data_IF_590064526847
#
_entry.id   IF_590064526847
#
_cell.length_a   1.000
_cell.length_b   1.000
_cell.length_c   1.000
_cell.angle_alpha   90.00
_cell.angle_beta   90.00
_cell.angle_gamma   90.00
#
_symmetry.space_group_name_H-M   'P 1'
#
loop_
_entity.id
_entity.type
_entity.pdbx_description
1 polymer ?
#
# COMPACT_ATOMS: atom_id res chain seq x y z
N UNK A 1 -2.86 30.78 13.99
CA UNK A 1 -2.94 28.82 13.65
C UNK A 1 -1.50 28.43 13.83
N UNK A 2 -0.89 27.64 14.80
CA UNK A 2 0.44 27.21 14.59
C UNK A 2 0.68 26.00 14.09
N UNK A 3 1.51 26.17 12.81
CA UNK A 3 1.59 24.91 12.12
C UNK A 3 2.85 24.45 12.46
N UNK A 4 2.55 23.12 13.06
CA UNK A 4 3.40 22.54 13.58
C UNK A 4 4.68 22.08 12.63
N UNK A 5 4.11 21.33 10.82
CA UNK A 5 4.84 21.58 9.89
C UNK A 5 5.94 22.48 9.73
N UNK A 6 5.51 23.83 10.06
CA UNK A 6 6.20 24.87 9.40
C UNK A 6 7.80 24.94 9.99
N UNK A 7 7.82 24.56 11.28
CA UNK A 7 9.07 24.35 12.38
C UNK A 7 9.65 22.77 11.38
N UNK A 8 9.65 21.84 11.06
CA UNK A 8 9.92 20.94 10.63
C UNK A 8 10.33 21.21 9.48
N UNK A 9 9.52 22.27 8.55
CA UNK A 9 10.06 22.31 7.22
C UNK A 9 11.17 23.80 7.11
N UNK A 10 11.04 24.88 8.16
CA UNK A 10 12.39 25.39 7.84
C UNK A 10 13.71 24.72 8.26
N UNK A 11 13.67 23.89 8.58
CA UNK A 11 15.36 22.90 8.96
C UNK A 11 15.51 22.03 7.01
N UNK A 12 14.69 21.99 6.50
CA UNK A 12 14.61 21.51 5.38
C UNK A 12 14.46 22.02 3.58
N UNK A 13 15.19 23.21 3.04
CA UNK A 13 14.82 23.95 2.15
C UNK A 13 13.76 23.49 0.69
N UNK A 14 12.64 23.64 1.07
CA UNK A 14 11.92 23.71 -0.44
C UNK A 14 11.21 22.39 -0.47
N UNK A 15 10.81 21.36 0.68
CA UNK A 15 10.26 20.02 0.66
C UNK A 15 8.79 19.71 1.90
N UNK A 16 8.38 19.06 1.90
CA UNK A 16 7.82 18.41 2.54
C UNK A 16 7.71 16.98 3.08
N UNK A 17 7.06 16.97 4.85
CA UNK A 17 6.90 15.41 5.28
C UNK A 17 6.28 14.45 4.44
N UNK A 18 6.59 13.68 4.50
CA UNK A 18 5.48 12.14 3.46
C UNK A 18 5.55 11.19 4.33
N UNK A 19 4.42 10.17 4.35
CA UNK A 19 4.73 8.95 4.59
C UNK A 19 4.78 8.24 3.90
N UNK A 20 5.56 7.15 3.68
CA UNK A 20 6.07 6.36 2.54
C UNK A 20 6.87 5.18 3.08
N UNK A 21 6.65 4.06 2.01
CA UNK A 21 7.62 3.19 1.99
C UNK A 21 9.44 3.32 1.66
N UNK A 22 9.73 2.41 2.64
CA UNK A 22 11.37 2.66 2.78
C UNK A 22 11.36 0.92 2.30
N UNK A 23 12.26 0.55 1.09
CA UNK A 23 12.74 -0.70 0.78
C UNK A 23 13.73 -1.39 1.97
N UNK A 24 13.46 -2.29 2.83
CA UNK A 24 14.33 -3.07 3.26
C UNK A 24 14.57 -4.61 2.36
N UNK A 25 14.89 -5.63 3.83
CA UNK A 25 15.09 -7.02 3.68
C UNK A 25 16.00 -7.89 2.66
N UNK A 26 15.88 -8.67 2.55
CA UNK A 26 16.82 -9.34 1.85
C UNK A 26 16.94 -9.44 0.10
N UNK A 27 17.60 -10.49 -1.04
CA UNK A 27 17.26 -10.26 -1.92
C UNK A 27 16.21 -11.13 -2.55
N UNK A 28 15.40 -10.70 -3.40
CA UNK A 28 14.01 -11.47 -3.77
C UNK A 28 13.28 -11.41 -2.10
N UNK A 29 13.56 -11.37 -1.60
CA UNK A 29 12.49 -10.83 -0.02
C UNK A 29 12.12 -9.78 0.48
N UNK A 30 11.49 -8.74 -0.24
CA UNK A 30 10.96 -7.21 -0.01
C UNK A 30 10.31 -7.73 1.40
N UNK A 31 10.91 -5.86 2.38
CA UNK A 31 10.18 -5.70 3.39
C UNK A 31 10.22 -4.33 3.40
N UNK A 32 9.16 -4.23 3.78
CA UNK A 32 9.05 -2.24 3.67
C UNK A 32 8.98 -1.84 5.32
N UNK A 33 9.47 -1.10 5.57
CA UNK A 33 9.33 -0.12 6.21
C UNK A 33 8.39 1.36 6.40
N UNK A 34 7.26 1.77 7.16
CA UNK A 34 6.30 2.96 6.80
C UNK A 34 7.24 3.60 7.55
N UNK A 35 7.11 4.75 7.02
CA UNK A 35 8.23 6.02 7.41
C UNK A 35 7.93 7.49 7.37
N UNK A 36 8.11 8.47 8.11
CA UNK A 36 7.97 10.09 8.03
C UNK A 36 9.54 9.88 7.42
N UNK A 37 9.55 10.50 6.35
CA UNK A 37 10.51 11.25 5.55
C UNK A 37 10.60 12.62 5.03
N UNK A 38 11.45 13.49 4.47
CA UNK A 38 11.32 14.52 3.48
C UNK A 38 10.67 14.20 1.72
N UNK A 39 10.24 14.15 1.37
CA UNK A 39 9.42 14.04 -0.30
C UNK A 39 11.02 14.42 -1.43
N UNK A 40 12.04 15.67 -0.60
CA UNK A 40 13.28 15.67 -1.32
C UNK A 40 13.94 14.34 -1.07
N UNK A 41 14.23 13.70 -0.28
CA UNK A 41 15.43 13.22 -0.13
C UNK A 41 14.85 11.28 -0.75
N UNK A 42 15.73 10.39 -0.94
CA UNK A 42 15.71 8.94 -1.77
C UNK A 42 15.34 8.15 -1.04
N UNK A 43 14.50 7.11 -1.38
CA UNK A 43 13.19 6.68 -0.94
C UNK A 43 13.72 5.57 0.41
N UNK A 44 15.40 5.52 -0.22
CA UNK A 44 15.63 4.46 1.42
C UNK A 44 16.83 5.32 2.09
N UNK A 45 17.05 6.68 1.66
CA UNK A 45 17.56 7.77 2.83
C UNK A 45 17.27 7.61 4.41
N UNK A 46 18.23 7.96 4.80
CA UNK A 46 17.96 8.58 6.33
C UNK A 46 16.45 9.20 6.47
N UNK A 47 15.30 8.82 6.97
CA UNK A 47 13.96 9.03 7.33
C UNK A 47 14.11 9.77 8.96
N UNK A 48 13.12 10.21 9.15
CA UNK A 48 12.68 11.24 10.44
C UNK A 48 12.48 10.22 11.55
N UNK A 49 11.45 9.25 11.21
CA UNK A 49 10.49 8.51 12.16
C UNK A 49 10.37 6.83 12.01
N UNK A 50 10.15 6.01 11.79
CA UNK A 50 9.50 4.63 11.79
C UNK A 50 8.20 4.62 12.61
N UNK A 51 7.01 4.49 11.42
CA UNK A 51 5.44 4.64 12.12
C UNK A 51 4.92 3.31 11.97
N UNK A 52 5.82 2.46 11.76
CA UNK A 52 5.34 0.98 11.25
C UNK A 52 5.96 0.00 10.20
N UNK A 53 5.62 -1.21 9.89
CA UNK A 53 6.16 -2.03 8.77
C UNK A 53 5.19 -2.95 7.89
N UNK A 54 5.37 -3.43 6.41
CA UNK A 54 4.86 -3.96 5.60
C UNK A 54 5.31 -5.00 5.19
N UNK A 55 5.07 -6.14 5.10
CA UNK A 55 5.37 -7.63 4.34
C UNK A 55 4.45 -7.74 3.85
N UNK A 56 4.99 -7.84 1.77
CA UNK A 56 3.90 -7.64 0.69
C UNK A 56 3.98 -9.93 0.51
N UNK A 57 4.92 -10.32 1.51
CA UNK A 57 4.94 -11.49 0.96
C UNK A 57 3.46 -12.09 2.01
N UNK A 58 3.28 -13.05 1.37
CA UNK A 58 2.22 -13.76 2.06
C UNK A 58 2.81 -14.80 2.73
N UNK A 59 2.19 -14.95 4.13
CA UNK A 59 2.77 -16.15 5.31
C UNK A 59 1.68 -17.27 4.81
N UNK A 60 2.26 -18.36 5.77
CA UNK A 60 1.47 -19.99 5.63
C UNK A 60 -0.35 -19.71 5.13
N UNK A 61 -0.53 -18.65 6.16
CA UNK A 61 -2.05 -18.69 6.11
C UNK A 61 -2.65 -17.37 5.15
N UNK A 62 -1.46 -17.35 4.27
CA UNK A 62 -2.29 -16.45 2.82
C UNK A 62 -2.26 -15.15 3.48
N UNK A 63 -2.24 -14.41 4.57
CA UNK A 63 -1.82 -13.38 5.10
C UNK A 63 -0.68 -12.05 4.92
N UNK A 64 -0.88 -11.36 4.65
CA UNK A 64 0.30 -9.75 4.45
C UNK A 64 -0.23 -9.51 5.47
N UNK A 65 1.61 -9.11 6.62
CA UNK A 65 1.29 -8.28 7.81
C UNK A 65 1.26 -6.95 7.54
N UNK A 66 0.81 -6.18 8.16
CA UNK A 66 0.84 -5.04 8.12
C UNK A 66 0.66 -4.02 9.75
N UNK A 67 1.40 -3.74 10.17
CA UNK A 67 2.34 -2.96 11.69
C UNK A 67 1.56 -1.57 11.59
N UNK A 68 0.74 -0.85 12.25
CA UNK A 68 0.52 0.13 12.34
C UNK A 68 0.96 1.00 14.05
N UNK A 69 1.81 2.38 13.68
CA UNK A 69 1.33 3.00 15.14
C UNK A 69 0.37 4.27 14.55
N UNK A 70 -0.70 3.80 14.96
CA UNK A 70 -2.17 5.02 14.66
C UNK A 70 -1.65 6.34 15.63
N UNK A 71 -0.84 6.11 16.39
CA UNK A 71 -0.91 7.45 17.46
C UNK A 71 0.34 8.45 16.77
N UNK A 72 1.46 7.86 16.45
CA UNK A 72 2.05 8.82 15.67
C UNK A 72 1.78 9.34 13.79
N UNK A 73 1.46 8.18 13.28
CA UNK A 73 0.63 8.74 12.17
C UNK A 73 -0.44 9.85 12.44
N UNK A 74 -1.29 9.84 13.67
CA UNK A 74 -2.01 11.16 13.77
C UNK A 74 -1.13 12.22 14.02
N UNK A 75 -0.25 12.10 14.46
CA UNK A 75 0.41 13.44 14.67
C UNK A 75 1.15 14.01 13.55
N UNK A 76 1.73 13.22 12.81
CA UNK A 76 2.34 13.48 11.62
C UNK A 76 1.67 13.88 10.61
N UNK A 77 0.38 13.46 10.17
CA UNK A 77 -0.69 14.12 9.58
C UNK A 77 -1.33 15.27 9.96
N UNK A 78 -1.64 15.58 11.39
CA UNK A 78 -1.88 16.94 11.92
C UNK A 78 -1.00 18.16 11.53
N UNK A 79 0.49 17.12 11.93
CA UNK A 79 1.74 18.38 11.33
C UNK A 79 1.87 18.83 10.04
N UNK A 80 1.09 18.10 8.87
CA UNK A 80 0.84 18.47 7.38
C UNK A 80 1.76 16.86 6.74
N UNK A 81 2.10 16.00 7.02
CA UNK A 81 2.80 15.15 6.46
C UNK A 81 1.86 14.48 5.36
N UNK A 82 1.57 13.84 4.43
CA UNK A 82 0.97 13.62 3.03
C UNK A 82 1.56 11.89 3.13
N UNK A 83 0.23 11.16 3.25
CA UNK A 83 0.89 9.53 2.66
C UNK A 83 0.95 9.60 1.21
N UNK A 84 1.44 8.36 1.05
CA UNK A 84 2.09 8.44 -0.32
C UNK A 84 0.41 7.21 -0.60
N UNK A 85 0.43 7.22 -2.15
CA UNK A 85 -1.12 6.17 -2.62
C UNK A 85 -1.04 4.85 -1.75
N UNK A 86 0.36 4.31 -1.85
CA UNK A 86 0.58 2.60 -1.65
C UNK A 86 -0.10 2.86 0.35
N UNK A 87 1.00 4.00 1.06
CA UNK A 87 0.50 3.83 2.31
C UNK A 87 -1.44 4.12 2.76
N UNK A 88 -1.44 4.88 1.31
CA UNK A 88 -2.89 5.83 1.65
C UNK A 88 -4.15 4.81 1.47
N UNK A 89 -3.68 3.16 0.74
CA UNK A 89 -4.34 2.11 0.85
C UNK A 89 -4.74 0.89 1.68
N UNK A 90 -3.26 1.11 1.97
CA UNK A 90 -3.23 0.29 3.22
C UNK A 90 -3.76 0.96 4.60
N UNK A 91 -3.54 2.06 4.74
CA UNK A 91 -4.33 3.06 5.88
C UNK A 91 -5.66 2.79 5.67
N UNK A 92 -6.52 2.78 4.92
CA UNK A 92 -7.83 2.72 3.75
C UNK A 92 -8.36 1.55 4.79
N UNK A 93 -7.93 0.25 4.40
CA UNK A 93 -7.79 -1.32 4.56
C UNK A 93 -7.72 -1.39 6.42
N UNK A 94 -7.11 -0.51 6.60
CA UNK A 94 -7.04 -0.59 8.37
C UNK A 94 -8.07 0.51 8.85
N UNK A 95 -9.01 0.83 8.44
CA UNK A 95 -9.74 1.40 8.78
C UNK A 95 -9.60 2.82 9.41
N UNK A 96 -8.68 3.38 9.07
CA UNK A 96 -8.06 4.62 9.33
C UNK A 96 -8.30 6.22 8.39
N UNK A 97 -8.77 5.69 7.16
CA UNK A 97 -9.22 6.62 6.21
C UNK A 97 -10.10 5.77 5.36
N UNK A 98 -11.00 6.47 4.69
CA UNK A 98 -11.99 5.76 3.89
C UNK A 98 -11.33 5.10 2.76
N UNK A 99 -12.14 3.91 2.35
CA UNK A 99 -11.32 3.02 1.67
C UNK A 99 -10.49 3.98 0.05
N UNK A 100 -10.00 3.73 -0.37
CA UNK A 100 -9.50 4.65 -1.50
C UNK A 100 -9.95 4.04 -3.23
N UNK A 101 -10.24 5.02 -3.84
CA UNK A 101 -11.07 4.66 -4.80
C UNK A 101 -10.18 4.01 -5.74
N UNK A 102 -9.07 3.40 -5.79
CA UNK A 102 -8.28 2.95 -6.69
C UNK A 102 -8.43 1.23 -6.10
N UNK A 103 -8.64 0.94 -4.77
CA UNK A 103 -8.64 -0.03 -4.11
C UNK A 103 -10.15 -0.93 -4.60
N UNK A 104 -11.36 -0.15 -4.92
CA UNK A 104 -12.52 -0.37 -5.06
C UNK A 104 -12.69 -0.99 -6.99
N UNK A 105 -11.85 0.05 -7.28
CA UNK A 105 -11.60 -0.50 -8.77
C UNK A 105 -10.26 -1.35 -9.32
N UNK A 106 -9.68 -1.76 -8.87
CA UNK A 106 -9.11 -2.65 -8.62
C UNK A 106 -9.68 -4.51 -8.18
N UNK A 107 -10.54 -4.24 -6.84
CA UNK A 107 -11.31 -5.24 -7.17
C UNK A 107 -12.68 -5.67 -8.13
N UNK A 108 -12.89 -4.60 -8.08
CA UNK A 108 -14.01 -4.95 -9.20
C UNK A 108 -13.20 -5.35 -11.14
N UNK A 109 -12.22 -4.69 -11.51
CA UNK A 109 -11.27 -5.46 -11.77
C UNK A 109 -11.51 -6.92 -11.73
N UNK A 110 -10.51 -7.28 -10.51
CA UNK A 110 -10.79 -8.60 -10.07
C UNK A 110 -11.71 -9.48 -10.49
N UNK A 111 -12.96 -8.64 -10.05
CA UNK A 111 -14.15 -9.97 -9.87
C UNK A 111 -14.95 -10.02 -11.58
N UNK A 112 -14.34 -8.84 -12.58
CA UNK A 112 -14.52 -9.29 -13.50
C UNK A 112 -13.56 -10.46 -14.68
N UNK A 113 -12.57 -10.47 -14.14
CA UNK A 113 -11.24 -11.09 -14.84
C UNK A 113 -11.84 -12.50 -14.06
N UNK A 114 -12.33 -12.77 -13.24
CA UNK A 114 -12.67 -13.78 -12.38
C UNK A 114 -14.03 -14.38 -13.22
N UNK A 115 -13.99 -14.09 -12.98
CA UNK A 115 -16.05 -14.01 -14.16
C UNK A 115 -15.32 -14.42 -15.52
N UNK A 116 -14.60 -13.78 -16.35
CA UNK A 116 -14.14 -13.71 -18.16
C UNK A 116 -13.65 -15.31 -17.39
N UNK A 117 -12.71 -15.56 -16.88
CA UNK A 117 -12.22 -17.05 -16.69
C UNK A 117 -12.76 -17.97 -16.37
N UNK A 118 -14.01 -17.72 -15.67
CA UNK A 118 -15.01 -18.47 -15.76
C UNK A 118 -15.94 -19.58 -16.44
N UNK A 119 -16.06 -17.99 -17.19
CA UNK A 119 -16.98 -18.37 -18.39
C UNK A 119 -16.00 -19.24 -19.63
N UNK A 120 -14.48 -18.44 -20.07
CA UNK A 120 -13.88 -19.19 -20.62
C UNK A 120 -13.44 -20.54 -20.85
N UNK A 121 -13.82 -21.03 -18.97
CA UNK A 121 -13.63 -22.39 -18.71
C UNK A 121 -14.73 -23.45 -19.19
N UNK A 122 -16.12 -22.78 -18.69
CA UNK A 122 -17.18 -23.47 -19.42
C UNK A 122 -17.16 -23.84 -20.89
N UNK A 123 -17.02 -22.96 -21.82
CA UNK A 123 -17.11 -22.95 -23.18
C UNK A 123 -15.82 -24.09 -23.52
N UNK A 124 -14.22 -23.96 -22.91
CA UNK A 124 -13.70 -25.35 -23.23
C UNK A 124 -14.13 -26.52 -22.77
N UNK A 125 -15.06 -26.45 -22.25
CA UNK A 125 -15.41 -28.20 -21.77
C UNK A 125 -16.94 -28.79 -22.29
N UNK A 126 -17.04 -27.43 -23.18
CA UNK A 126 -18.08 -28.06 -24.00
C UNK A 126 -17.64 -28.76 -25.38
N UNK A 127 -16.87 -27.95 -25.60
CA UNK A 127 -15.91 -28.27 -27.17
C UNK A 127 -14.96 -29.55 -27.07
N UNK A 128 -14.70 -29.74 -25.74
CA UNK A 128 -13.83 -30.99 -25.40
C UNK A 128 -14.64 -32.43 -25.24
N UNK A 129 -16.18 -32.12 -24.64
CA UNK A 129 -17.43 -33.20 -25.07
C UNK A 129 -17.93 -33.59 -26.13
N UNK A 130 -18.15 -32.54 -27.34
CA UNK A 130 -18.47 -33.12 -28.34
C UNK A 130 -17.13 -33.48 -29.51
N UNK A 131 -15.96 -33.65 -28.86
CA UNK A 131 -15.24 -33.82 -29.78
C UNK A 131 -14.87 -35.47 -28.84
N UNK A 132 -15.02 -35.81 -27.93
CA UNK A 132 -15.29 -37.29 -27.93
C UNK A 132 -16.68 -38.37 -27.80
N UNK A 133 -17.49 -37.72 -28.62
CA UNK A 133 -18.73 -38.34 -29.37
C UNK A 133 -18.62 -38.34 -30.89
N UNK A 134 -17.76 -38.27 -31.25
CA UNK A 134 -17.82 -38.22 -32.87
C UNK A 134 -16.00 -39.17 -33.11
#
# INVERSE_FOLDING_TARGET
MVHLSSFLLKKYHGGHVVIRLTLGGATNRPFYRIVAAYNKRGRDSKYIEQLGSYDPLPNIQNEKLVAFNFDRIKYWIGCGAHPTKPVAKLLGLAGFFPIHPMTITEAERMRQRAADAAAGAMDGNEDSEEKKEQ
#
